data_IF_818479527704
#
_entry.id   IF_818479527704
#
_cell.length_a   1.000
_cell.length_b   1.000
_cell.length_c   1.000
_cell.angle_alpha   90.00
_cell.angle_beta   90.00
_cell.angle_gamma   90.00
#
_symmetry.space_group_name_H-M   'P 1'
#
loop_
_entity.id
_entity.type
_entity.pdbx_description
1 polymer ?
#
# COMPACT_ATOMS: atom_id res chain seq x y z
N UNK A 1 -11.09 -2.80 -6.93
CA UNK A 1 -10.50 -2.10 -8.12
C UNK A 1 -9.10 -2.78 -8.22
N UNK A 2 -7.94 -2.99 -7.43
CA UNK A 2 -6.35 -3.39 -7.70
C UNK A 2 -6.97 -4.88 -8.04
N UNK A 3 -7.67 -5.54 -7.38
CA UNK A 3 -7.40 -6.96 -7.66
C UNK A 3 -8.37 -7.73 -8.77
N UNK A 4 -9.69 -6.61 -9.71
CA UNK A 4 -9.91 -7.10 -10.91
C UNK A 4 -9.17 -7.26 -11.71
N UNK A 5 -9.55 -8.39 -12.35
CA UNK A 5 -8.48 -8.78 -13.43
C UNK A 5 -8.51 -8.00 -14.76
N UNK A 6 -9.18 -7.32 -15.24
CA UNK A 6 -8.99 -6.11 -16.03
C UNK A 6 -7.75 -5.30 -15.56
N UNK A 7 -7.30 -5.21 -14.00
CA UNK A 7 -6.60 -4.36 -13.93
C UNK A 7 -5.08 -4.57 -13.60
N UNK A 8 -4.99 -5.63 -13.77
CA UNK A 8 -3.61 -6.93 -13.27
C UNK A 8 -2.77 -6.16 -13.72
N UNK A 9 -2.60 -5.22 -15.13
CA UNK A 9 -0.80 -5.04 -15.82
C UNK A 9 -0.81 -3.74 -14.91
N UNK A 10 -1.70 -3.24 -13.94
CA UNK A 10 -0.87 -1.96 -13.02
C UNK A 10 -0.24 -2.58 -11.88
N UNK A 11 -0.21 -3.65 -11.84
CA UNK A 11 0.83 -4.78 -11.02
C UNK A 11 2.38 -4.77 -11.63
N UNK A 12 2.86 -3.17 -11.95
CA UNK A 12 3.90 -3.19 -12.82
C UNK A 12 5.25 -4.02 -12.21
N UNK A 13 5.71 -3.39 -10.68
CA UNK A 13 7.12 -4.10 -10.12
C UNK A 13 6.52 -5.04 -9.09
N UNK A 14 5.70 -5.45 -8.42
CA UNK A 14 5.17 -6.24 -7.56
C UNK A 14 3.87 -7.01 -7.87
N UNK A 15 3.38 -8.17 -7.40
CA UNK A 15 1.97 -8.99 -7.75
C UNK A 15 1.52 -9.17 -6.61
N UNK A 16 -0.22 -9.11 -6.74
CA UNK A 16 -0.79 -9.48 -5.67
C UNK A 16 -0.13 -10.84 -5.04
N UNK A 17 0.61 -11.67 -5.38
CA UNK A 17 1.06 -12.84 -4.71
C UNK A 17 2.70 -12.36 -4.19
N UNK A 18 3.08 -11.00 -4.34
CA UNK A 18 4.48 -10.59 -3.55
C UNK A 18 4.12 -10.47 -1.99
N UNK A 19 4.32 -10.93 -1.31
CA UNK A 19 4.69 -11.23 0.27
C UNK A 19 5.13 -9.59 0.52
N UNK A 20 4.19 -9.69 1.21
CA UNK A 20 4.20 -8.31 2.30
C UNK A 20 5.66 -7.58 2.89
N UNK A 21 6.30 -9.22 3.63
CA UNK A 21 7.36 -8.92 3.57
C UNK A 21 8.64 -8.82 3.01
N UNK A 22 8.28 -9.19 1.66
CA UNK A 22 9.54 -9.29 0.67
C UNK A 22 9.47 -7.36 0.27
N UNK A 23 7.95 -6.93 0.28
CA UNK A 23 7.65 -5.80 -0.19
C UNK A 23 7.94 -4.11 0.64
N UNK A 24 7.57 -4.80 1.87
CA UNK A 24 7.91 -3.83 2.86
C UNK A 24 8.87 -3.94 3.87
N UNK A 25 9.81 -5.50 3.61
CA UNK A 25 10.87 -5.55 4.72
C UNK A 25 10.39 -6.16 6.11
N UNK A 26 11.17 -6.13 7.17
CA UNK A 26 11.73 -7.46 8.08
C UNK A 26 9.93 -6.75 9.41
N UNK A 27 10.14 -5.44 9.37
CA UNK A 27 9.13 -4.76 10.24
C UNK A 27 7.63 -5.43 10.39
N UNK A 28 7.64 -5.52 9.04
CA UNK A 28 5.98 -5.76 8.21
C UNK A 28 6.06 -7.31 8.56
N UNK A 29 7.03 -8.39 8.19
CA UNK A 29 7.62 -9.75 8.59
C UNK A 29 7.02 -9.68 10.04
N UNK A 30 7.30 -9.44 11.13
CA UNK A 30 7.43 -9.11 12.45
C UNK A 30 5.72 -8.93 12.44
N UNK A 31 5.09 -7.59 12.11
CA UNK A 31 3.71 -7.31 12.36
C UNK A 31 2.79 -8.35 11.41
N UNK A 32 2.29 -8.92 10.37
CA UNK A 32 1.85 -9.42 9.04
C UNK A 32 2.09 -11.24 9.06
N UNK A 33 3.41 -11.70 9.74
CA UNK A 33 3.79 -12.82 9.27
C UNK A 33 4.64 -12.85 7.74
N UNK A 34 4.88 -14.15 7.51
CA UNK A 34 5.46 -14.05 6.15
C UNK A 34 4.89 -14.50 5.13
N UNK A 35 3.79 -14.63 5.42
CA UNK A 35 3.14 -16.08 4.42
C UNK A 35 2.11 -14.43 3.46
N UNK A 36 2.00 -13.78 4.20
CA UNK A 36 0.76 -12.73 3.98
C UNK A 36 0.99 -11.97 2.60
N UNK A 37 0.37 -11.63 1.93
CA UNK A 37 0.53 -11.47 0.44
C UNK A 37 -0.22 -9.70 -0.04
N UNK A 38 0.40 -8.89 -0.61
CA UNK A 38 -0.12 -7.66 -1.51
C UNK A 38 -1.45 -7.85 -1.75
N UNK A 39 -1.88 -8.68 -2.02
CA UNK A 39 -3.36 -8.84 -2.57
C UNK A 39 -4.31 -9.17 -1.25
N UNK A 40 -3.89 -10.12 0.00
CA UNK A 40 -4.84 -9.87 0.74
C UNK A 40 -4.76 -8.98 1.80
N UNK A 41 -3.06 -8.09 1.57
CA UNK A 41 -3.20 -6.97 2.14
C UNK A 41 -4.17 -5.50 2.18
N UNK A 42 -4.74 -5.60 0.43
CA UNK A 42 -5.66 -5.03 0.28
C UNK A 42 -7.08 -5.24 0.57
N UNK A 43 -7.67 -5.97 0.83
CA UNK A 43 -8.32 -6.90 1.85
C UNK A 43 -8.54 -6.36 3.20
N UNK A 44 -7.93 -5.72 4.03
CA UNK A 44 -7.81 -5.69 5.03
C UNK A 44 -8.85 -4.58 5.57
N UNK A 45 -9.38 -4.23 6.38
CA UNK A 45 -10.44 -3.25 7.32
C UNK A 45 -10.50 -3.61 8.61
N UNK A 46 -11.01 -3.01 9.29
CA UNK A 46 -11.65 -3.08 10.62
C UNK A 46 -10.67 -2.90 11.75
N UNK A 47 -9.53 -3.54 11.54
CA UNK A 47 -8.41 -3.90 12.30
C UNK A 47 -7.21 -2.67 12.18
N UNK A 48 -6.55 -1.70 12.87
CA UNK A 48 -5.30 -0.59 12.70
C UNK A 48 -4.59 -1.08 11.45
N UNK A 49 -3.72 -1.88 12.19
CA UNK A 49 -2.48 -2.93 11.24
C UNK A 49 -3.11 -3.57 10.02
N UNK A 50 -3.98 -3.70 9.82
CA UNK A 50 -4.86 -4.63 8.86
C UNK A 50 -4.99 -3.06 7.80
N UNK A 51 -5.65 -1.97 8.20
CA UNK A 51 -6.06 -0.95 7.65
C UNK A 51 -4.37 0.19 6.95
N UNK A 52 -3.78 0.11 7.99
CA UNK A 52 -2.00 0.67 7.61
C UNK A 52 -1.75 0.08 6.20
N UNK A 53 -1.79 -1.54 6.46
CA UNK A 53 -1.32 -2.19 5.48
C UNK A 53 -2.11 -2.58 4.08
N UNK A 54 -3.68 -1.85 3.80
CA UNK A 54 -4.35 -1.55 2.97
C UNK A 54 -3.82 -0.52 2.06
N UNK A 55 -3.79 0.38 2.87
CA UNK A 55 -3.97 1.71 2.75
C UNK A 55 -2.40 1.94 1.90
N UNK A 56 -1.01 0.92 3.17
CA UNK A 56 0.39 1.35 2.42
C UNK A 56 0.68 0.37 0.97
N UNK A 57 -0.28 -0.41 0.69
CA UNK A 57 0.16 -1.61 -0.47
C UNK A 57 -0.34 -0.48 -1.67
N UNK A 58 -1.99 0.22 -1.26
CA UNK A 58 -2.00 1.11 -2.52
C UNK A 58 -1.84 2.18 -3.01
N UNK A 59 -0.79 3.13 -1.54
CA UNK A 59 0.44 4.01 -2.14
C UNK A 59 1.40 3.46 -2.61
N UNK A 60 2.01 2.08 -2.06
CA UNK A 60 2.85 1.62 -2.91
C UNK A 60 2.55 1.57 -4.75
N UNK A 61 1.08 0.87 -4.75
CA UNK A 61 0.82 0.68 -6.19
C UNK A 61 0.75 1.54 -7.20
N UNK A 62 0.49 3.21 -5.92
CA UNK A 62 0.18 4.54 -6.58
C UNK A 62 1.25 4.96 -6.80
N UNK A 63 2.35 4.82 -6.05
CA UNK A 63 4.10 5.32 -6.62
C UNK A 63 3.99 4.32 -7.72
N UNK A 64 4.20 3.18 -8.12
CA UNK A 64 4.89 2.72 -9.27
C UNK A 64 3.83 3.47 -10.48
N UNK A 65 2.65 3.51 -10.49
CA UNK A 65 2.06 3.78 -11.55
C UNK A 65 1.93 5.31 -12.45
N UNK A 66 2.41 6.31 -10.60
CA UNK A 66 1.98 7.66 -11.30
C UNK A 66 3.54 8.50 -10.78
N UNK A 67 4.26 9.37 -11.06
CA UNK A 67 5.41 10.13 -10.28
C UNK A 67 4.16 11.17 -9.76
N UNK A 68 3.06 11.71 -10.12
CA UNK A 68 2.41 12.81 -9.71
C UNK A 68 2.01 12.80 -8.26
N UNK A 69 1.94 11.29 -7.87
CA UNK A 69 1.27 10.64 -6.72
C UNK A 69 2.07 11.13 -5.44
N UNK A 70 1.48 11.40 -4.39
CA UNK A 70 2.49 12.40 -3.17
C UNK A 70 3.37 11.86 -2.49
N UNK A 71 3.08 10.42 -2.58
CA UNK A 71 4.29 9.21 -2.09
C UNK A 71 5.47 8.95 -2.96
N UNK A 72 6.59 9.62 -3.49
CA UNK A 72 7.64 7.92 -3.54
C UNK A 72 7.75 6.91 -2.90
N UNK A 73 7.97 6.08 -3.65
CA UNK A 73 7.77 4.66 -3.43
C UNK A 73 8.73 4.34 -2.21
N UNK A 74 10.22 5.04 -2.40
CA UNK A 74 11.47 5.05 -0.96
C UNK A 74 10.39 5.60 0.18
N UNK A 75 9.61 6.54 -0.11
CA UNK A 75 9.29 7.35 1.41
C UNK A 75 7.89 6.85 1.73
N UNK A 76 7.01 5.68 0.84
CA UNK A 76 5.82 4.88 1.40
C UNK A 76 6.74 3.54 1.85
N UNK A 77 7.82 3.15 1.45
CA UNK A 77 8.30 2.21 2.26
C UNK A 77 9.00 2.35 3.94
N UNK A 78 9.49 4.01 3.58
CA UNK A 78 10.23 4.44 4.90
C UNK A 78 8.94 4.68 5.76
N UNK A 79 7.82 5.57 5.96
CA UNK A 79 6.62 5.55 6.48
C UNK A 79 6.12 4.61 7.17
N UNK A 80 5.78 3.80 5.93
CA UNK A 80 5.25 2.34 6.83
C UNK A 80 6.32 1.66 7.65
N UNK A 81 7.36 1.35 7.57
CA UNK A 81 8.44 0.73 8.21
C UNK A 81 8.50 1.69 9.91
N UNK A 82 8.22 3.22 9.93
CA UNK A 82 8.39 3.89 11.09
C UNK A 82 7.06 3.85 11.80
N UNK A 83 5.99 3.33 10.47
CA UNK A 83 4.67 3.68 11.48
C UNK A 83 4.32 1.89 12.40
N UNK A 84 4.91 1.10 11.69
CA UNK A 84 5.10 -0.69 12.19
C UNK A 84 6.13 -0.48 13.67
N UNK A 85 7.03 0.14 13.27
CA UNK A 85 7.58 0.05 14.97
C UNK A 85 7.56 1.31 15.69
N UNK A 86 6.52 2.11 15.45
CA UNK A 86 6.16 3.27 16.19
C UNK A 86 4.85 2.77 17.43
N UNK A 87 4.55 3.99 18.19
CA UNK A 87 3.23 3.72 18.30
C UNK A 87 2.04 3.24 17.47
N UNK A 88 0.79 2.68 18.52
CA UNK A 88 -0.31 2.32 17.64
C UNK A 88 -0.99 3.96 16.76
N UNK A 89 -1.00 4.93 17.81
CA UNK A 89 -1.88 6.51 17.31
C UNK A 89 -0.42 6.63 16.13
N UNK A 90 0.85 6.79 16.40
CA UNK A 90 1.91 6.72 14.74
C UNK A 90 0.91 5.82 13.82
N UNK A 91 1.08 4.96 13.71
CA UNK A 91 0.01 3.93 12.84
C UNK A 91 -1.02 4.08 12.52
N UNK A 92 -2.42 4.56 13.26
CA UNK A 92 -3.39 5.24 12.74
C UNK A 92 -2.90 6.83 11.95
N UNK A 93 -2.23 7.44 12.66
CA UNK A 93 -1.98 8.60 11.58
C UNK A 93 -1.27 8.34 10.15
N UNK A 94 -0.35 7.78 10.10
CA UNK A 94 0.27 7.38 8.88
C UNK A 94 -0.64 6.32 7.89
N UNK A 95 -1.72 5.75 8.26
CA UNK A 95 -3.11 4.90 7.80
C UNK A 95 -3.68 6.10 7.27
N UNK A 96 -4.33 6.89 8.08
CA UNK A 96 -4.71 8.27 7.50
C UNK A 96 -4.20 9.28 6.75
N UNK A 97 -3.36 9.32 6.52
CA UNK A 97 -2.34 10.09 5.38
C UNK A 97 -2.46 9.52 4.34
N UNK A 98 -2.05 7.94 3.98
CA UNK A 98 -1.56 7.13 2.72
C UNK A 98 -3.25 7.16 2.29
N UNK A 99 -4.03 6.64 3.09
CA UNK A 99 -5.94 7.18 3.30
C UNK A 99 -6.16 8.29 1.91
N UNK A 100 -5.61 9.55 2.60
CA UNK A 100 -5.73 11.23 2.00
C UNK A 100 -4.92 11.03 0.69
N UNK A 101 -4.00 10.39 0.42
CA UNK A 101 -2.84 10.53 -0.97
C UNK A 101 -3.59 9.35 -2.14
N UNK A 102 -4.37 8.36 -1.78
CA UNK A 102 -4.88 7.21 -2.35
C UNK A 102 -6.40 7.96 -2.99
N UNK A 103 -6.88 8.36 -2.12
CA UNK A 103 -8.47 8.84 -2.43
C UNK A 103 -8.20 10.45 -3.42
N UNK A 104 -6.46 10.89 -3.72
CA UNK A 104 -6.57 11.72 -4.78
C UNK A 104 -6.73 13.18 -3.94
N UNK A 105 -5.93 14.58 -4.60
CA UNK A 105 -6.30 15.42 -4.71
C UNK A 105 -7.32 16.10 -6.06
N UNK A 106 -7.62 17.70 -5.91
CA UNK A 106 -8.56 17.68 -6.89
C UNK A 106 -7.89 17.36 -8.22
N UNK A 107 -6.96 17.85 -8.41
CA UNK A 107 -5.70 17.78 -9.66
C UNK A 107 -5.10 16.46 -9.89
N UNK A 108 -5.58 14.80 -9.28
CA UNK A 108 -4.55 13.95 -9.43
C UNK A 108 -5.51 12.59 -8.72
N UNK A 109 -6.28 11.88 -9.97
CA UNK A 109 -6.72 10.93 -9.69
C UNK A 109 -6.22 10.03 -10.04
N UNK A 110 -6.33 8.29 -9.18
CA UNK A 110 -6.24 7.24 -9.36
C UNK A 110 -5.78 6.66 -10.80
N UNK A 111 -5.14 6.42 -11.56
CA UNK A 111 -5.10 5.92 -12.92
C UNK A 111 -4.96 4.56 -12.89
N UNK A 112 -5.84 4.22 -12.48
CA UNK A 112 -5.52 2.43 -13.15
C UNK A 112 -6.38 2.06 -14.85
N UNK A 113 -4.87 1.61 -15.25
CA UNK A 113 -5.62 1.55 -16.83
C UNK A 113 -6.01 0.21 -16.81
N UNK A 114 -6.96 -0.14 -17.41
CA UNK A 114 -7.42 -1.12 -18.28
C UNK A 114 -6.90 -2.13 -19.06
N UNK A 115 -6.70 -3.18 -18.64
CA UNK A 115 -5.74 -4.00 -19.22
C UNK A 115 -5.79 -4.33 -20.52
N UNK A 116 -5.70 -4.45 -21.46
CA UNK A 116 -5.75 -4.81 -23.30
C UNK A 116 -5.06 -5.87 -23.34
#
# INVERSE_FOLDING_TARGET
FWLMPGNRCNWRVVGPQTKVALAFGLAAAQKYGTDMTLGQGLLGRGELYRTLLREATTALLNSYNSIQFEYPTLRVLWDMNQALQGTPRQAIRQALRFSRANAGSRNVTCRLAACH
#
